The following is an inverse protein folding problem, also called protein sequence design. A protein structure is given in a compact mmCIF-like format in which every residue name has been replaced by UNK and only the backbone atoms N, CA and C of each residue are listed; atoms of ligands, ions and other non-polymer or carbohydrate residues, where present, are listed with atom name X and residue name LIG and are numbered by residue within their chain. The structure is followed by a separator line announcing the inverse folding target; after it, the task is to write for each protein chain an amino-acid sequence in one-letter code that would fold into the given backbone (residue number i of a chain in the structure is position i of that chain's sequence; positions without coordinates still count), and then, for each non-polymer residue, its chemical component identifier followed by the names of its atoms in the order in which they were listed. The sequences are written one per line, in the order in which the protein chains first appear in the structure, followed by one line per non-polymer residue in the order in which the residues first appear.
data_IF_115620462401
#
_entry.id   IF_115620462401
#
_cell.length_a   1.000
_cell.length_b   1.000
_cell.length_c   1.000
_cell.angle_alpha   90.00
_cell.angle_beta   90.00
_cell.angle_gamma   90.00
#
_symmetry.space_group_name_H-M   'P 1'
#
loop_
_entity.id
_entity.type
_entity.pdbx_description
1 polymer ?
#
# COMPACT_ATOMS: atom_id res chain seq x y z
N UNK A 1 -16.72 -67.00 -10.58
CA UNK A 1 -15.41 -66.46 -10.55
C UNK A 1 -16.16 -64.59 -10.28
N UNK A 2 -16.14 -63.67 -9.63
CA UNK A 2 -16.62 -62.97 -9.54
C UNK A 2 -15.45 -61.50 -9.04
N UNK A 3 -14.58 -61.22 -10.08
CA UNK A 3 -13.67 -60.35 -10.31
C UNK A 3 -14.55 -58.78 -9.16
N UNK A 4 -13.77 -58.69 -8.18
CA UNK A 4 -14.26 -57.30 -7.67
C UNK A 4 -13.00 -55.96 -8.27
N UNK A 5 -13.63 -54.57 -8.67
CA UNK A 5 -12.87 -53.95 -9.33
C UNK A 5 -13.09 -52.92 -7.75
N UNK A 6 -11.60 -53.09 -7.69
CA UNK A 6 -11.14 -52.37 -6.32
C UNK A 6 -10.99 -50.51 -7.38
N UNK A 7 -12.56 -49.70 -6.88
CA UNK A 7 -12.02 -47.90 -7.58
C UNK A 7 -10.96 -47.64 -6.38
N UNK A 8 -10.06 -47.45 -6.88
CA UNK A 8 -9.44 -46.38 -6.03
C UNK A 8 -9.11 -44.86 -6.04
N UNK A 9 -10.18 -44.37 -5.45
CA UNK A 9 -10.31 -42.81 -5.49
C UNK A 9 -9.13 -41.98 -4.61
N UNK A 10 -8.68 -40.86 -5.37
CA UNK A 10 -7.59 -40.80 -5.32
C UNK A 10 -7.88 -39.29 -4.57
N UNK A 11 -7.96 -39.04 -3.34
CA UNK A 11 -8.36 -37.86 -2.57
C UNK A 11 -6.90 -36.76 -3.29
N UNK A 12 -7.20 -35.82 -3.84
CA UNK A 12 -6.17 -35.25 -4.40
C UNK A 12 -6.49 -33.73 -3.28
N UNK A 13 -5.83 -34.10 -2.19
CA UNK A 13 -5.56 -32.92 -0.88
C UNK A 13 -5.16 -31.22 -1.61
N UNK A 14 -5.89 -30.46 -1.76
CA UNK A 14 -5.34 -29.42 -2.36
C UNK A 14 -4.68 -28.69 -1.09
N UNK A 15 -3.14 -28.58 -0.48
CA UNK A 15 -2.93 -27.55 0.51
C UNK A 15 -2.79 -26.44 -0.12
N UNK A 16 -3.49 -25.61 0.88
CA UNK A 16 -3.06 -24.42 0.61
C UNK A 16 -2.73 -23.54 1.33
N UNK A 17 -1.21 -23.17 0.38
CA UNK A 17 -0.16 -22.29 0.76
C UNK A 17 -0.63 -20.68 1.01
N UNK A 18 -1.34 -20.83 2.41
CA UNK A 18 -1.08 -19.14 2.37
C UNK A 18 -0.28 -18.45 2.71
N UNK A 19 0.27 -17.53 1.58
CA UNK A 19 0.81 -16.28 1.77
C UNK A 19 0.89 -15.94 2.65
N UNK A 20 1.67 -15.73 3.79
CA UNK A 20 2.16 -14.85 4.51
C UNK A 20 2.49 -13.24 4.01
N UNK A 21 1.63 -12.60 4.65
CA UNK A 21 1.93 -11.60 4.33
C UNK A 21 1.84 -10.00 5.22
N UNK A 22 3.59 -9.34 5.52
CA UNK A 22 3.77 -8.39 6.72
C UNK A 22 3.05 -7.39 6.06
N UNK A 23 2.01 -6.86 7.52
CA UNK A 23 1.44 -5.60 7.59
C UNK A 23 2.43 -4.55 8.12
N UNK A 24 2.22 -3.72 7.66
CA UNK A 24 3.47 -2.47 8.01
C UNK A 24 2.46 -0.99 8.14
N UNK A 25 2.17 -0.69 9.67
CA UNK A 25 1.34 0.70 9.42
C UNK A 25 2.59 1.48 9.24
N UNK A 26 2.02 2.24 7.87
CA UNK A 26 2.96 3.94 7.80
C UNK A 26 1.92 5.08 7.93
N UNK A 27 0.64 5.16 7.91
CA UNK A 27 0.29 6.11 8.24
C UNK A 27 -1.25 5.82 9.35
N UNK A 28 -1.29 7.01 10.12
CA UNK A 28 -2.28 7.13 10.54
C UNK A 28 -2.93 8.74 11.36
N UNK A 29 -4.28 9.14 10.64
CA UNK A 29 -4.46 10.12 10.88
C UNK A 29 -6.38 10.17 11.26
N UNK A 30 -6.86 10.78 12.30
CA UNK A 30 -8.32 11.29 12.63
C UNK A 30 -8.90 11.76 10.95
N UNK A 31 -9.90 11.18 10.72
CA UNK A 31 -10.49 12.14 9.29
C UNK A 31 -12.06 12.54 9.65
N UNK A 32 -12.09 13.41 9.74
CA UNK A 32 -13.82 14.16 9.62
C UNK A 32 -14.10 14.04 8.28
N UNK A 33 -13.89 13.23 7.74
CA UNK A 33 -13.97 13.22 6.09
C UNK A 33 -15.18 12.04 6.14
N UNK A 34 -16.61 12.42 5.40
CA UNK A 34 -17.74 10.98 5.88
C UNK A 34 -17.23 9.93 4.16
N UNK A 35 -16.87 10.27 3.54
CA UNK A 35 -16.26 9.25 2.23
C UNK A 35 -14.69 9.83 1.75
N UNK A 36 -13.58 9.56 2.78
CA UNK A 36 -12.15 10.28 2.10
C UNK A 36 -11.96 8.83 0.90
N UNK A 37 -11.36 9.54 0.13
CA UNK A 37 -10.86 8.75 -1.39
C UNK A 37 -9.30 9.08 -0.85
N UNK A 38 -8.35 7.73 -0.66
CA UNK A 38 -7.04 7.85 -0.14
C UNK A 38 -6.48 6.70 -1.47
N UNK A 39 -5.51 7.88 -1.81
CA UNK A 39 -4.21 7.39 -2.66
C UNK A 39 -3.05 6.83 -2.21
N UNK A 40 -2.25 5.82 -2.24
CA UNK A 40 -1.28 5.88 -1.58
C UNK A 40 0.14 5.54 -2.61
N UNK A 41 1.06 5.90 -2.95
CA UNK A 41 1.67 6.04 -4.42
C UNK A 41 3.51 5.67 -3.53
N UNK A 42 4.43 5.36 -4.30
CA UNK A 42 5.86 5.20 -3.68
C UNK A 42 6.01 6.65 -4.79
N UNK A 43 6.84 7.55 -4.08
CA UNK A 43 7.25 8.72 -4.82
C UNK A 43 9.21 8.67 -4.67
N UNK A 44 9.66 8.97 -5.57
CA UNK A 44 11.48 9.10 -5.29
C UNK A 44 11.99 10.45 -5.69
N UNK A 45 12.83 11.14 -4.74
CA UNK A 45 13.51 11.90 -5.44
C UNK A 45 15.38 11.47 -5.64
N UNK A 46 15.25 11.48 -6.29
CA UNK A 46 16.57 10.83 -7.79
C UNK A 46 17.86 11.60 -7.13
N UNK A 47 17.80 13.15 -7.38
CA UNK A 47 18.78 13.70 -6.61
C UNK A 47 19.29 13.58 -4.94
N UNK A 48 18.43 13.04 -4.26
CA UNK A 48 19.06 12.51 -3.27
C UNK A 48 19.16 11.48 -2.80
N UNK A 49 18.44 10.36 -3.34
CA UNK A 49 18.60 8.73 -3.83
C UNK A 49 17.38 9.06 -2.50
N UNK A 50 16.34 9.09 -2.24
CA UNK A 50 15.67 8.52 -1.53
C UNK A 50 14.23 8.56 -1.59
N UNK A 51 13.57 7.84 -1.29
CA UNK A 51 11.88 7.35 -1.37
C UNK A 51 10.64 7.34 -0.36
N UNK A 52 9.97 7.59 -0.37
CA UNK A 52 8.48 7.57 0.10
C UNK A 52 6.99 7.59 0.26
N UNK A 53 6.73 7.17 0.86
CA UNK A 53 4.92 6.41 0.64
C UNK A 53 4.30 7.60 0.41
N UNK A 54 3.76 8.75 -0.33
CA UNK A 54 3.09 9.79 -0.95
C UNK A 54 1.87 9.28 -0.58
N UNK A 55 0.72 10.28 0.22
CA UNK A 55 -0.32 9.65 0.54
C UNK A 55 -1.20 11.16 0.41
N UNK A 56 -2.49 10.54 -0.36
CA UNK A 56 -3.20 12.08 -0.56
C UNK A 56 -4.65 11.92 -0.39
N UNK A 57 -5.51 12.22 0.67
CA UNK A 57 -6.18 12.57 1.18
C UNK A 57 -7.48 13.42 0.79
N UNK A 58 -8.74 13.27 -0.08
CA UNK A 58 -9.33 13.90 -0.73
C UNK A 58 -10.85 13.49 -0.32
N UNK A 59 -11.96 14.30 -0.58
CA UNK A 59 -13.23 14.28 -0.05
C UNK A 59 -13.78 13.81 -1.10
N UNK A 60 -14.69 12.95 -1.24
CA UNK A 60 -15.29 12.49 -2.89
C UNK A 60 -16.54 13.80 -2.97
N UNK A 61 -16.93 14.12 -1.83
CA UNK A 61 -18.21 15.36 -1.94
C UNK A 61 -17.90 16.34 -2.01
N UNK A 62 -17.08 16.85 -2.37
CA UNK A 62 -16.55 18.21 -2.12
C UNK A 62 -16.89 18.88 -3.45
N UNK A 63 -17.24 19.77 -3.48
CA UNK A 63 -17.36 20.08 -5.28
C UNK A 63 -16.20 20.53 -5.59
N UNK A 64 -15.53 20.47 -6.84
CA UNK A 64 -14.43 20.70 -7.22
C UNK A 64 -14.26 22.12 -7.56
N UNK A 65 -13.40 22.50 -6.17
CA UNK A 65 -13.08 23.94 -6.11
C UNK A 65 -12.38 24.34 -5.23
N UNK A 66 -12.43 23.72 -4.21
CA UNK A 66 -11.86 23.82 -2.67
C UNK A 66 -11.40 22.42 -2.04
N UNK A 67 -11.17 21.37 -2.50
CA UNK A 67 -10.62 20.10 -1.63
C UNK A 67 -9.12 19.83 -1.20
N UNK A 68 -9.01 20.34 -0.04
CA UNK A 68 -7.99 20.05 0.68
C UNK A 68 -6.72 19.00 0.33
N UNK A 69 -6.53 19.23 -0.38
CA UNK A 69 -5.72 17.57 -0.74
C UNK A 69 -4.89 17.63 0.18
N UNK A 70 -4.73 16.67 1.35
CA UNK A 70 -3.69 16.81 2.36
C UNK A 70 -2.83 15.67 1.95
N UNK A 71 -1.26 16.08 1.39
CA UNK A 71 -0.59 15.10 0.48
C UNK A 71 0.54 15.45 1.76
N UNK A 72 0.63 14.16 2.18
CA UNK A 72 1.61 13.40 3.24
C UNK A 72 2.50 12.91 2.89
N UNK A 73 4.02 13.27 2.81
CA UNK A 73 4.87 12.17 2.85
C UNK A 73 5.35 11.70 3.90
N UNK A 74 5.22 9.89 3.89
CA UNK A 74 6.20 9.57 4.85
C UNK A 74 7.42 8.77 4.78
N UNK A 75 8.51 8.78 5.32
CA UNK A 75 9.58 8.05 5.13
C UNK A 75 9.47 7.10 5.98
N UNK A 76 9.27 6.12 5.54
CA UNK A 76 9.34 4.59 6.04
C UNK A 76 10.34 4.00 6.51
N UNK A 77 10.90 3.86 7.71
CA UNK A 77 12.18 2.93 8.09
C UNK A 77 12.07 1.38 7.04
N UNK A 78 13.47 1.13 6.61
CA UNK A 78 13.30 0.31 5.68
C UNK A 78 12.68 0.25 4.62
N UNK A 79 12.67 1.15 4.21
CA UNK A 79 12.16 1.25 2.16
C UNK A 79 13.60 2.19 2.17
N UNK A 80 13.59 2.05 0.97
CA UNK A 80 14.48 2.38 0.17
C UNK A 80 14.98 2.21 -0.92
N UNK A 81 15.52 3.06 -1.92
CA UNK A 81 15.87 3.52 -3.30
C UNK A 81 17.26 3.29 -3.76
N UNK A 82 17.46 2.31 -4.50
CA UNK A 82 18.53 1.86 -5.29
C UNK A 82 18.72 2.40 -6.09
N UNK A 83 19.23 3.62 -6.57
CA UNK A 83 19.48 4.54 -7.76
C UNK A 83 20.38 3.82 -8.88
N UNK A 84 20.98 2.90 -8.85
CA UNK A 84 21.80 2.01 -10.18
C UNK A 84 21.31 1.00 -10.77
N UNK A 85 20.07 0.37 -9.51
CA UNK A 85 19.27 -0.51 -10.07
C UNK A 85 17.39 0.23 -10.90
N UNK A 86 17.53 1.20 -10.40
CA UNK A 86 16.48 1.71 -9.91
C UNK A 86 15.06 0.47 -9.52
N UNK A 87 15.08 0.52 -8.50
CA UNK A 87 14.75 -0.27 -7.53
C UNK A 87 13.92 0.19 -6.25
N UNK A 88 13.35 -0.01 -5.90
CA UNK A 88 12.14 0.56 -4.55
C UNK A 88 12.15 -0.76 -3.95
N UNK A 89 12.73 -1.02 -2.76
CA UNK A 89 12.65 -1.88 -2.01
C UNK A 89 12.25 -1.65 -0.08
N UNK A 90 11.51 -2.34 0.74
CA UNK A 90 11.16 -2.59 1.67
C UNK A 90 11.86 -3.68 2.50
N UNK A 91 12.60 -3.29 3.55
CA UNK A 91 13.71 -4.73 4.00
C UNK A 91 13.96 -5.53 3.04
N UNK A 92 15.12 -5.35 2.19
CA UNK A 92 15.37 -6.21 0.72
C UNK A 92 14.58 -6.89 -0.18
N UNK A 93 13.08 -6.90 0.35
CA UNK A 93 11.62 -6.65 -1.02
C UNK A 93 11.92 -5.98 -2.22
N UNK A 94 11.86 -5.99 -3.15
CA UNK A 94 11.70 -5.33 -4.07
C UNK A 94 9.97 -5.16 -4.33
N UNK A 95 9.56 -3.91 -4.02
CA UNK A 95 8.47 -3.50 -3.92
C UNK A 95 7.80 -2.78 -5.29
N UNK A 96 8.64 -2.02 -5.97
CA UNK A 96 8.28 -1.10 -7.55
C UNK A 96 9.48 -1.11 -8.22
N UNK A 97 9.75 -0.91 -9.19
CA UNK A 97 10.83 -0.10 -10.51
C UNK A 97 10.55 1.07 -10.78
N UNK A 98 11.70 1.74 -10.43
CA UNK A 98 11.40 2.95 -11.25
C UNK A 98 12.19 3.23 -11.97
N UNK A 99 11.44 3.37 -13.69
CA UNK A 99 11.75 3.24 -14.97
C UNK A 99 11.53 4.88 -15.22
N UNK A 100 13.08 5.15 -16.02
CA UNK A 100 12.96 6.52 -16.93
C UNK A 100 13.35 5.80 -18.55
N UNK A 101 12.04 6.16 -19.52
CA UNK A 101 12.56 5.58 -20.68
C UNK A 101 13.45 7.05 -21.28
N UNK A 102 13.62 7.32 -22.36
CA UNK A 102 14.45 8.66 -22.78
C UNK A 102 13.74 9.47 -23.06
N UNK A 103 12.24 9.29 -23.34
CA UNK A 103 11.26 10.54 -23.31
C UNK A 103 10.74 11.12 -21.84
N UNK A 104 11.06 9.73 -20.43
CA UNK A 104 10.69 10.41 -19.65
C UNK A 104 11.58 11.28 -18.86
N UNK A 105 12.93 11.08 -19.66
CA UNK A 105 14.49 12.02 -19.13
C UNK A 105 13.95 13.62 -19.49
N UNK A 106 13.09 13.69 -20.39
CA UNK A 106 13.03 14.94 -20.99
C UNK A 106 11.78 15.73 -20.43
N UNK A 107 10.81 14.85 -19.97
CA UNK A 107 9.75 15.77 -18.90
C UNK A 107 9.79 15.34 -17.34
N UNK A 108 11.24 14.87 -16.53
CA UNK A 108 11.46 15.00 -15.59
C UNK A 108 10.28 13.94 -15.38
N UNK A 109 9.88 13.39 -15.75
CA UNK A 109 8.81 12.26 -15.06
C UNK A 109 9.61 11.07 -14.59
N UNK A 110 9.40 10.06 -13.42
CA UNK A 110 9.43 8.76 -13.21
C UNK A 110 8.47 8.09 -13.26
N UNK A 111 8.07 6.59 -13.78
CA UNK A 111 7.57 6.13 -13.50
C UNK A 111 7.55 5.23 -13.22
N UNK A 112 7.04 5.17 -12.44
CA UNK A 112 7.07 4.15 -10.83
C UNK A 112 5.78 2.66 -11.00
N UNK A 113 6.77 1.24 -11.58
CA UNK A 113 6.40 0.23 -11.44
C UNK A 113 5.77 -0.42 -10.66
N UNK A 114 4.62 -0.57 -9.66
CA UNK A 114 5.14 -1.80 -8.55
C UNK A 114 5.02 -3.24 -8.80
N UNK A 115 5.86 -3.69 -8.31
CA UNK A 115 6.07 -5.61 -8.26
C UNK A 115 4.29 -6.05 -7.55
N UNK A 116 4.88 -7.18 -7.71
CA UNK A 116 3.23 -8.05 -6.72
C UNK A 116 3.92 -8.13 -5.36
N UNK A 117 5.36 -7.93 -5.13
CA UNK A 117 5.64 -8.24 -3.90
C UNK A 117 5.30 -7.68 -2.94
N UNK A 118 5.16 -6.21 -3.00
CA UNK A 118 4.67 -5.17 -1.96
C UNK A 118 3.24 -4.35 -2.46
N UNK A 119 2.00 -4.08 -1.35
CA UNK A 119 1.10 -3.64 -1.55
C UNK A 119 0.76 -2.38 -0.60
N UNK A 120 0.44 -1.03 -1.17
CA UNK A 120 -0.20 0.05 -0.47
C UNK A 120 -1.56 -0.31 -0.27
N UNK A 121 -2.19 -0.36 1.15
CA UNK A 121 -3.59 -0.47 1.02
C UNK A 121 -3.91 0.65 2.14
N UNK A 122 -5.06 1.21 1.72
CA UNK A 122 -5.77 2.48 2.99
C UNK A 122 -7.17 1.65 3.60
N UNK A 123 -7.54 1.54 4.81
CA UNK A 123 -8.79 0.98 5.32
C UNK A 123 -9.47 2.91 6.51
N UNK A 124 -10.22 2.60 6.59
CA UNK A 124 -11.17 3.36 7.40
C UNK A 124 -11.71 2.43 8.84
N UNK A 125 -10.64 2.98 9.79
CA UNK A 125 -11.23 2.37 11.31
C UNK A 125 -12.02 2.89 11.78
N UNK A 126 -13.33 3.38 13.08
CA UNK A 126 -13.35 3.81 14.29
C UNK A 126 -13.01 3.19 15.68
N UNK A 127 -13.01 4.38 16.12
CA UNK A 127 -12.52 3.95 17.46
C UNK A 127 -13.39 5.23 17.97
N UNK A 128 -13.67 4.48 19.46
CA UNK A 128 -14.34 5.72 20.56
C UNK A 128 -13.10 5.77 21.08
N UNK A 129 -13.09 7.37 21.28
CA UNK A 129 -12.44 8.19 22.28
C UNK A 129 -13.22 9.29 23.08
N UNK A 130 -12.21 8.97 24.28
CA UNK A 130 -13.07 10.24 25.40
C UNK A 130 -12.24 11.35 25.30
N UNK A 131 -13.20 12.27 25.02
CA UNK A 131 -12.70 13.68 24.83
C UNK A 131 -12.37 14.44 26.23
N UNK A 132 -13.21 14.02 27.45
CA UNK A 132 -13.10 14.39 28.90
C UNK A 132 -14.81 15.13 28.87
N UNK A 133 -15.42 15.13 28.07
CA UNK A 133 -16.93 15.46 28.42
C UNK A 133 -17.89 14.17 27.85
N UNK A 134 -17.28 13.71 27.09
CA UNK A 134 -18.35 12.23 26.51
C UNK A 134 -17.29 11.36 25.66
N UNK A 135 -17.82 10.36 25.25
CA UNK A 135 -17.43 9.22 24.04
C UNK A 135 -18.04 9.40 23.32
N UNK A 136 -16.74 9.67 21.64
CA UNK A 136 -17.32 9.87 20.66
C UNK A 136 -16.25 9.01 19.87
N UNK A 137 -17.47 8.62 18.73
CA UNK A 137 -16.87 7.54 17.68
C UNK A 137 -16.26 8.54 16.92
N UNK A 138 -14.80 8.54 16.42
CA UNK A 138 -14.00 9.01 15.51
C UNK A 138 -13.66 8.22 15.00
N UNK A 139 -13.89 8.57 13.47
CA UNK A 139 -12.76 7.27 11.98
C UNK A 139 -11.22 7.71 12.18
N UNK A 140 -10.65 7.04 11.96
CA UNK A 140 -9.31 7.13 11.51
C UNK A 140 -9.08 6.61 10.41
N UNK A 141 -8.09 7.22 9.58
CA UNK A 141 -7.71 6.65 7.91
C UNK A 141 -5.72 6.10 8.74
N UNK A 142 -5.84 4.77 7.90
CA UNK A 142 -5.14 3.90 8.02
C UNK A 142 -4.66 3.90 6.72
N UNK A 143 -3.02 4.27 6.25
CA UNK A 143 -2.41 3.22 5.38
C UNK A 143 -1.26 2.12 5.69
N UNK A 144 -1.28 0.89 5.16
CA UNK A 144 -0.49 0.19 5.55
C UNK A 144 0.76 -0.39 4.16
N UNK A 145 1.22 -0.60 4.55
CA UNK A 145 2.05 -1.50 3.17
C UNK A 145 2.23 -3.02 3.48
N UNK A 146 1.60 -3.90 2.54
CA UNK A 146 2.05 -5.05 2.86
C UNK A 146 3.19 -5.59 2.30
N UNK A 147 4.11 -6.66 2.45
CA UNK A 147 4.88 -7.11 2.13
C UNK A 147 4.80 -8.80 1.78
N UNK A 148 5.04 -9.20 0.87
CA UNK A 148 4.62 -11.01 0.70
C UNK A 148 6.09 -11.59 1.02
N UNK A 149 6.18 -12.61 2.25
CA UNK A 149 7.21 -13.00 2.13
C UNK A 149 7.40 -14.23 1.22
#
# INVERSE_FOLDING_TARGET
MKKQIVLLSILSSLVAFSASAKEILVHEEASALTAPLVSAEFEVNKDLGRVWIAIGVSDQFREAGAGAMSDVRVKLPGLTYDAARGEIAYEGTVCAIAKQNALDKVFHAVRIKPTKACKLTSRSIYRDVDNGYEIEKTQYLQVYLSVRE
#
